data_IF_587477472475
#
_entry.id   IF_587477472475
#
_cell.length_a   1.000
_cell.length_b   1.000
_cell.length_c   1.000
_cell.angle_alpha   90.00
_cell.angle_beta   90.00
_cell.angle_gamma   90.00
#
_symmetry.space_group_name_H-M   'P 1'
#
loop_
_entity.id
_entity.type
_entity.pdbx_description
1 polymer ?
#
# COMPACT_ATOMS: atom_id res chain seq x y z
N UNK A 1 -21.89 -72.28 12.20
CA UNK A 1 -22.47 -71.46 13.33
C UNK A 1 -21.94 -70.15 13.20
N UNK A 2 -22.77 -69.12 12.48
CA UNK A 2 -22.67 -67.69 12.26
C UNK A 2 -22.53 -67.15 13.38
N UNK A 3 -21.76 -65.78 13.50
CA UNK A 3 -21.94 -64.86 14.07
C UNK A 3 -21.64 -63.68 13.69
N UNK A 4 -22.64 -63.23 12.93
CA UNK A 4 -22.13 -61.59 12.44
C UNK A 4 -22.00 -60.69 13.91
N UNK A 5 -20.57 -60.20 13.63
CA UNK A 5 -20.32 -59.06 14.53
C UNK A 5 -20.59 -57.59 13.87
N UNK A 6 -21.65 -57.24 13.58
CA UNK A 6 -21.95 -55.66 14.12
C UNK A 6 -20.88 -54.82 14.56
N UNK A 7 -20.10 -54.26 14.01
CA UNK A 7 -19.43 -52.88 14.25
C UNK A 7 -20.67 -52.00 14.34
N UNK A 8 -21.15 -51.54 15.77
CA UNK A 8 -21.33 -50.36 15.76
C UNK A 8 -20.56 -49.35 15.71
N UNK A 9 -20.85 -48.22 14.94
CA UNK A 9 -19.83 -47.31 14.74
C UNK A 9 -20.49 -46.27 16.07
N UNK A 10 -19.89 -46.33 17.24
CA UNK A 10 -19.76 -45.18 17.97
C UNK A 10 -19.43 -44.09 17.91
N UNK A 11 -20.27 -42.96 16.85
CA UNK A 11 -20.28 -41.78 16.76
C UNK A 11 -19.43 -41.27 18.05
N UNK A 12 -18.46 -40.42 17.83
CA UNK A 12 -17.49 -39.87 19.17
C UNK A 12 -18.25 -38.76 19.67
N UNK A 13 -18.57 -38.58 20.49
CA UNK A 13 -19.10 -36.88 20.88
C UNK A 13 -18.56 -35.54 20.12
N UNK A 14 -18.92 -35.61 19.44
CA UNK A 14 -18.21 -34.09 18.57
C UNK A 14 -18.23 -32.75 19.74
N UNK A 15 -17.49 -32.37 20.48
CA UNK A 15 -17.02 -31.23 20.96
C UNK A 15 -17.57 -30.04 20.38
N UNK A 16 -18.63 -29.03 21.45
CA UNK A 16 -19.13 -27.92 20.30
C UNK A 16 -17.76 -27.24 19.83
N UNK A 17 -17.75 -27.22 18.66
CA UNK A 17 -16.89 -26.20 17.55
C UNK A 17 -16.87 -24.96 18.90
N UNK A 18 -16.52 -24.68 19.47
CA UNK A 18 -16.75 -22.98 20.01
C UNK A 18 -16.48 -22.22 18.83
N UNK A 19 -17.77 -21.40 18.48
CA UNK A 19 -18.18 -20.14 17.67
C UNK A 19 -16.93 -18.95 17.90
N UNK A 20 -16.77 -18.73 16.56
CA UNK A 20 -15.57 -17.54 17.22
C UNK A 20 -16.50 -15.96 17.14
N UNK A 21 -16.85 -15.73 18.58
CA UNK A 21 -18.09 -14.65 19.41
C UNK A 21 -17.00 -13.63 19.62
N UNK A 22 -16.71 -12.93 18.53
CA UNK A 22 -16.33 -11.44 18.91
C UNK A 22 -14.72 -11.09 19.74
N UNK A 23 -14.73 -11.95 20.48
CA UNK A 23 -13.13 -11.56 21.31
C UNK A 23 -11.84 -11.96 19.96
N UNK A 24 -12.14 -12.76 19.16
CA UNK A 24 -11.45 -12.78 18.12
C UNK A 24 -10.50 -11.37 17.64
N UNK A 25 -11.35 -10.34 17.13
CA UNK A 25 -11.43 -9.24 16.70
C UNK A 25 -10.85 -8.56 18.15
N UNK A 26 -10.45 -8.49 19.11
CA UNK A 26 -10.24 -7.88 20.28
C UNK A 26 -8.94 -8.69 20.66
N UNK A 27 -8.46 -9.87 20.25
CA UNK A 27 -7.52 -10.66 20.50
C UNK A 27 -6.45 -9.97 19.50
N UNK A 28 -7.14 -9.93 17.87
CA UNK A 28 -5.94 -9.79 16.89
C UNK A 28 -5.58 -8.58 16.68
N UNK A 29 -6.40 -7.53 17.63
CA UNK A 29 -5.94 -6.60 17.50
C UNK A 29 -4.93 -5.89 18.87
N UNK A 30 -5.13 -6.73 20.11
CA UNK A 30 -4.20 -6.39 21.10
C UNK A 30 -3.42 -6.93 20.32
N UNK A 31 -2.93 -8.02 19.17
CA UNK A 31 -1.80 -8.81 19.21
C UNK A 31 -1.08 -7.87 17.63
N UNK A 32 -1.66 -6.87 17.11
CA UNK A 32 -1.32 -5.86 16.45
C UNK A 32 -1.38 -4.46 16.50
N UNK A 33 -1.75 -4.02 17.99
CA UNK A 33 -1.96 -2.51 18.25
C UNK A 33 0.10 -2.17 18.92
N UNK A 34 0.50 -3.31 19.17
CA UNK A 34 2.10 -2.58 19.14
C UNK A 34 3.02 -2.49 18.35
N UNK A 35 2.29 -2.86 16.96
CA UNK A 35 3.05 -2.92 16.07
C UNK A 35 2.56 -1.54 15.59
N UNK A 36 1.57 -0.95 15.61
CA UNK A 36 1.04 0.95 14.92
C UNK A 36 1.92 1.51 15.48
N UNK A 37 2.62 1.82 16.14
CA UNK A 37 3.82 3.03 16.07
C UNK A 37 4.56 3.03 15.01
N UNK A 38 5.51 1.61 14.88
CA UNK A 38 6.27 1.49 13.84
C UNK A 38 5.62 1.46 12.56
N UNK A 39 4.14 1.38 12.44
CA UNK A 39 3.39 1.60 11.16
C UNK A 39 3.21 2.67 11.32
N UNK A 40 3.07 3.96 11.60
CA UNK A 40 2.84 5.55 11.43
C UNK A 40 4.50 5.83 11.54
N UNK A 41 5.36 5.42 11.81
CA UNK A 41 6.73 6.13 11.96
C UNK A 41 6.85 5.84 10.22
N UNK A 42 6.91 4.17 10.17
CA UNK A 42 7.42 4.21 8.27
C UNK A 42 6.39 4.97 7.76
N UNK A 43 5.01 4.61 7.79
CA UNK A 43 4.17 5.47 6.92
C UNK A 43 4.58 7.37 6.66
N UNK A 44 5.06 8.36 8.03
CA UNK A 44 5.54 9.30 8.14
C UNK A 44 6.47 9.34 7.31
N UNK A 45 7.45 8.83 7.71
CA UNK A 45 9.37 8.95 7.02
C UNK A 45 8.87 8.64 5.33
N UNK A 46 7.53 7.74 5.01
CA UNK A 46 7.57 7.40 3.42
C UNK A 46 6.97 8.53 2.41
N UNK A 47 5.55 8.90 3.69
CA UNK A 47 4.85 9.56 2.88
C UNK A 47 5.01 11.12 2.86
N UNK A 48 5.35 11.41 4.13
CA UNK A 48 5.31 12.93 4.05
C UNK A 48 6.35 13.49 3.12
N UNK A 49 7.88 12.48 2.57
CA UNK A 49 8.63 13.36 1.57
C UNK A 49 7.72 12.91 -0.14
N UNK A 50 7.12 11.77 0.17
CA UNK A 50 6.56 11.46 -1.35
C UNK A 50 5.36 12.62 -1.54
N UNK A 51 4.87 13.17 -0.41
CA UNK A 51 3.78 14.05 -0.59
C UNK A 51 4.17 15.41 -0.67
N UNK A 52 5.43 15.72 -0.14
CA UNK A 52 6.32 17.19 -0.61
C UNK A 52 6.81 17.03 -2.25
N UNK A 53 7.19 15.53 -2.31
CA UNK A 53 7.47 15.81 -4.00
C UNK A 53 5.95 15.93 -4.78
N UNK A 54 5.16 15.37 -4.61
CA UNK A 54 3.81 15.97 -5.54
C UNK A 54 3.64 17.44 -5.42
N UNK A 55 3.42 17.69 -4.02
CA UNK A 55 3.57 19.29 -3.97
C UNK A 55 4.66 19.97 -4.67
N UNK A 56 5.63 19.65 -4.66
CA UNK A 56 6.93 20.40 -5.12
C UNK A 56 6.78 20.63 -6.76
N UNK A 57 6.34 18.70 -7.36
CA UNK A 57 6.08 18.98 -8.92
C UNK A 57 4.88 20.19 -9.55
N UNK A 58 3.90 20.38 -8.66
CA UNK A 58 2.93 21.14 -9.18
C UNK A 58 3.67 22.88 -9.47
N UNK A 59 4.50 23.03 -8.53
CA UNK A 59 5.10 24.29 -8.81
C UNK A 59 6.14 24.15 -9.90
N UNK A 60 6.70 25.25 -10.57
CA UNK A 60 7.81 25.79 -11.70
C UNK A 60 8.51 25.85 -10.43
N UNK A 61 9.85 25.26 -10.49
CA UNK A 61 10.95 26.22 -9.72
C UNK A 61 12.10 26.07 -10.88
N UNK A 62 12.55 27.20 -11.17
CA UNK A 62 13.94 27.30 -12.27
C UNK A 62 15.13 27.36 -11.18
N UNK A 63 16.30 26.64 -11.32
CA UNK A 63 17.39 27.16 -10.22
C UNK A 63 18.14 28.67 -10.49
N UNK A 64 17.99 28.53 -12.12
CA UNK A 64 18.44 29.88 -12.26
C UNK A 64 17.68 31.22 -12.42
N UNK A 65 16.29 30.72 -11.30
CA UNK A 65 15.64 32.17 -11.33
C UNK A 65 14.72 31.81 -9.79
N UNK A 66 15.54 32.05 -8.72
CA UNK A 66 14.82 31.79 -7.35
C UNK A 66 13.53 32.32 -7.18
N UNK A 67 13.77 33.61 -7.64
CA UNK A 67 12.48 33.79 -7.28
C UNK A 67 11.11 33.98 -8.16
N UNK A 68 11.44 32.97 -8.82
CA UNK A 68 10.24 32.90 -9.85
C UNK A 68 9.70 31.35 -10.01
N UNK A 69 9.23 31.15 -8.48
CA UNK A 69 8.33 30.05 -8.24
C UNK A 69 7.18 30.53 -8.04
N UNK A 70 6.50 29.70 -9.01
CA UNK A 70 5.25 30.03 -9.11
C UNK A 70 3.82 28.32 -9.02
N UNK A 71 2.57 28.63 -8.43
CA UNK A 71 1.82 27.27 -8.80
C UNK A 71 1.41 27.16 -10.20
N UNK A 72 2.23 26.38 -11.20
CA UNK A 72 1.56 26.37 -12.43
C UNK A 72 0.69 24.58 -12.79
N UNK A 73 0.49 24.16 -11.47
CA UNK A 73 -0.28 22.99 -11.17
C UNK A 73 0.24 21.80 -12.42
N UNK A 74 -0.26 21.24 -13.59
CA UNK A 74 0.07 20.70 -14.15
C UNK A 74 0.47 21.04 -16.03
N UNK A 75 0.28 22.39 -15.95
CA UNK A 75 0.95 22.96 -16.74
C UNK A 75 2.71 22.64 -17.37
N UNK A 76 3.48 22.00 -15.86
CA UNK A 76 4.68 22.11 -16.31
C UNK A 76 5.05 20.83 -17.13
N UNK A 77 4.16 20.21 -17.03
CA UNK A 77 4.28 18.44 -17.74
C UNK A 77 4.36 18.72 -19.13
N UNK A 78 3.27 19.65 -19.56
CA UNK A 78 3.32 19.78 -21.08
C UNK A 78 4.68 19.82 -21.99
N UNK A 79 5.67 20.78 -21.34
CA UNK A 79 7.55 21.20 -21.61
C UNK A 79 7.83 19.62 -22.39
N UNK A 80 7.24 18.65 -22.11
CA UNK A 80 7.64 17.20 -22.61
C UNK A 80 7.28 17.09 -23.60
N UNK A 81 6.12 17.66 -24.16
CA UNK A 81 5.14 17.57 -25.61
C UNK A 81 5.37 18.95 -26.44
N UNK A 82 6.72 19.80 -26.08
CA UNK A 82 6.87 21.03 -26.70
C UNK A 82 8.49 21.06 -26.82
N UNK A 83 9.17 20.48 -26.41
CA UNK A 83 10.43 20.28 -26.41
C UNK A 83 11.04 19.32 -26.86
N UNK A 84 11.79 19.54 -28.34
CA UNK A 84 12.32 18.71 -28.86
C UNK A 84 13.12 17.72 -28.45
N UNK A 85 14.06 18.37 -27.31
CA UNK A 85 15.29 17.55 -27.07
C UNK A 85 14.91 16.69 -25.74
N UNK A 86 13.49 16.92 -24.95
CA UNK A 86 13.19 16.40 -23.84
C UNK A 86 12.59 14.91 -24.56
N UNK A 87 11.02 15.41 -25.82
CA UNK A 87 11.28 14.11 -26.44
C UNK A 87 12.02 12.98 -27.21
N UNK A 88 13.09 13.34 -27.64
CA UNK A 88 13.92 12.84 -28.05
C UNK A 88 14.63 11.94 -27.01
N UNK A 89 14.95 12.55 -26.05
CA UNK A 89 15.48 12.12 -24.67
C UNK A 89 14.20 10.60 -24.46
N UNK A 90 13.48 11.30 -24.23
CA UNK A 90 12.26 10.05 -23.23
C UNK A 90 11.74 8.99 -24.36
N UNK A 91 11.95 9.09 -25.67
CA UNK A 91 12.06 8.10 -26.96
C UNK A 91 13.04 7.00 -26.57
N UNK A 92 14.18 7.99 -26.47
CA UNK A 92 15.26 6.93 -26.48
C UNK A 92 15.72 5.81 -25.16
N UNK A 93 14.97 6.54 -24.29
CA UNK A 93 14.68 5.72 -23.02
C UNK A 93 13.70 4.68 -22.63
N UNK A 94 13.00 5.16 -23.50
CA UNK A 94 11.80 4.33 -24.20
C UNK A 94 12.48 2.52 -24.96
N UNK A 95 12.86 2.91 -25.80
CA UNK A 95 13.21 1.81 -26.74
C UNK A 95 14.30 1.69 -26.45
N UNK A 96 15.67 1.80 -25.39
CA UNK A 96 17.04 1.12 -24.82
C UNK A 96 15.81 0.08 -23.90
#
# INVERSE_FOLDING_TARGET
MTVTATRETTASPQAPAKKPGGGDRRRAWATRAPLLPALIFLIAVTQLPFVATLVISLFDWNSLKPEKRHFTGLSNYASVFTDEALRESVVTTVVL
#
